data_IF_103225569186
#
_entry.id   IF_103225569186
#
_cell.length_a   1.000
_cell.length_b   1.000
_cell.length_c   1.000
_cell.angle_alpha   90.00
_cell.angle_beta   90.00
_cell.angle_gamma   90.00
#
_symmetry.space_group_name_H-M   'P 1'
#
loop_
_entity.id
_entity.type
_entity.pdbx_description
1 polymer ?
#
# COMPACT_ATOMS: atom_id res chain seq x y z
N UNK A 1 -4.27 6.42 22.24
CA UNK A 1 -3.63 5.42 21.14
C UNK A 1 -4.15 6.77 19.99
N UNK A 2 -5.46 6.39 19.71
CA UNK A 2 -6.12 7.14 18.37
C UNK A 2 -5.94 8.35 18.53
N UNK A 3 -6.06 9.14 19.62
CA UNK A 3 -6.19 10.60 19.50
C UNK A 3 -4.34 11.02 18.92
N UNK A 4 -3.68 10.16 19.25
CA UNK A 4 -2.03 10.25 18.84
C UNK A 4 -1.78 10.10 17.69
N UNK A 5 -2.38 8.84 17.08
CA UNK A 5 -2.16 8.81 15.55
C UNK A 5 -2.83 10.16 14.56
N UNK A 6 -4.40 10.64 15.24
CA UNK A 6 -5.31 11.74 14.84
C UNK A 6 -3.98 13.23 15.08
N UNK A 7 -2.85 13.28 15.72
CA UNK A 7 -2.20 14.68 15.92
C UNK A 7 -0.78 13.94 15.07
N UNK A 8 -0.53 12.83 14.19
CA UNK A 8 0.07 12.59 13.07
C UNK A 8 -0.19 12.49 11.88
N UNK A 9 -1.21 12.50 11.62
CA UNK A 9 -2.13 12.67 10.82
C UNK A 9 -3.05 11.61 10.06
N UNK A 10 -3.40 10.56 10.61
CA UNK A 10 -4.32 9.67 10.76
C UNK A 10 -5.70 10.05 10.99
N UNK A 11 -6.47 9.19 10.03
CA UNK A 11 -7.97 9.75 10.29
C UNK A 11 -8.77 8.11 10.34
N UNK A 12 -9.65 8.29 11.42
CA UNK A 12 -9.92 7.13 12.11
C UNK A 12 -11.50 7.91 12.77
N UNK A 13 -12.58 8.84 12.11
CA UNK A 13 -13.55 8.98 12.86
C UNK A 13 -14.55 7.90 13.19
N UNK A 14 -14.71 7.10 12.44
CA UNK A 14 -15.51 6.33 12.22
C UNK A 14 -14.90 4.99 13.41
N UNK A 15 -13.92 4.66 13.47
CA UNK A 15 -12.99 3.86 14.37
C UNK A 15 -13.48 4.44 15.94
N UNK A 16 -14.34 3.79 16.70
CA UNK A 16 -14.54 4.03 18.15
C UNK A 16 -13.67 3.02 19.12
N UNK A 17 -13.41 3.13 20.41
CA UNK A 17 -12.19 2.82 21.22
C UNK A 17 -12.82 1.17 21.51
N UNK A 18 -14.15 1.40 21.39
CA UNK A 18 -14.89 0.05 22.22
C UNK A 18 -14.86 -1.06 20.54
N UNK A 19 -14.63 -0.69 19.45
CA UNK A 19 -14.06 -2.20 18.38
C UNK A 19 -13.08 -2.44 18.14
N UNK A 20 -11.90 -1.76 19.46
CA UNK A 20 -10.97 -2.35 19.47
C UNK A 20 -10.26 -3.34 20.65
N UNK A 21 -11.31 -3.82 21.33
CA UNK A 21 -11.62 -4.34 22.79
C UNK A 21 -11.59 -6.18 22.20
N UNK A 22 -11.18 -6.89 23.01
CA UNK A 22 -11.27 -7.96 22.46
C UNK A 22 -12.84 -8.55 22.53
N UNK A 23 -13.57 -9.54 22.31
CA UNK A 23 -14.99 -10.27 22.63
C UNK A 23 -15.60 -9.81 23.77
N UNK A 24 -14.82 -10.80 24.78
CA UNK A 24 -15.35 -10.59 25.99
C UNK A 24 -15.18 -9.28 26.65
N UNK A 25 -14.31 -8.40 26.59
CA UNK A 25 -14.00 -7.22 27.09
C UNK A 25 -15.03 -6.07 26.69
N UNK A 26 -15.55 -6.55 25.24
CA UNK A 26 -16.79 -5.54 24.95
C UNK A 26 -17.43 -5.76 25.49
N UNK A 27 -18.39 -7.20 26.14
CA UNK A 27 -19.22 -7.55 26.49
C UNK A 27 -19.37 -6.96 27.75
N UNK A 28 -18.48 -7.11 28.33
CA UNK A 28 -18.27 -6.56 30.34
C UNK A 28 -18.38 -4.88 29.67
N UNK A 29 -17.71 -4.41 29.06
CA UNK A 29 -17.46 -3.01 28.72
C UNK A 29 -19.40 -2.57 28.64
N UNK A 30 -20.15 -3.73 27.42
CA UNK A 30 -21.55 -2.98 27.03
C UNK A 30 -22.33 -3.49 27.92
N UNK A 31 -22.76 -4.00 29.19
CA UNK A 31 -23.25 -3.76 30.28
C UNK A 31 -22.59 -3.45 31.44
N UNK A 32 -21.65 -2.50 31.19
CA UNK A 32 -21.09 -1.47 32.34
C UNK A 32 -21.65 -0.51 31.74
N UNK A 33 -21.92 -0.08 30.43
CA UNK A 33 -21.92 1.01 30.11
C UNK A 33 -23.63 1.21 30.33
N UNK A 34 -24.57 -0.21 29.84
CA UNK A 34 -26.11 -0.56 30.02
C UNK A 34 -26.46 -0.09 31.47
N UNK A 35 -25.81 -0.42 32.68
CA UNK A 35 -25.60 -0.55 33.83
C UNK A 35 -25.57 1.09 34.31
N UNK A 36 -24.67 1.62 33.58
CA UNK A 36 -24.14 3.08 33.94
C UNK A 36 -25.40 4.07 33.25
N UNK A 37 -26.42 4.10 32.51
CA UNK A 37 -26.93 4.76 31.73
C UNK A 37 -28.33 4.55 32.53
N UNK A 38 -28.71 3.41 32.75
CA UNK A 38 -29.54 2.60 34.04
C UNK A 38 -29.72 3.70 35.20
N UNK A 39 -28.60 4.09 35.77
CA UNK A 39 -28.67 5.04 37.11
C UNK A 39 -28.76 6.67 36.58
N UNK A 40 -28.59 7.13 34.98
CA UNK A 40 -28.77 8.05 35.08
C UNK A 40 -30.20 8.37 33.98
N UNK A 41 -31.20 7.57 33.69
CA UNK A 41 -32.67 8.30 32.84
C UNK A 41 -32.94 8.72 34.24
N UNK A 42 -32.77 9.15 35.03
CA UNK A 42 -33.91 9.81 35.89
C UNK A 42 -34.00 11.78 35.66
N UNK A 43 -32.80 11.85 34.36
CA UNK A 43 -33.38 13.19 33.70
C UNK A 43 -33.18 12.49 32.38
N UNK A 44 -34.42 12.70 31.36
CA UNK A 44 -34.25 12.52 30.10
C UNK A 44 -33.42 13.61 29.10
N UNK A 45 -33.85 12.98 27.62
CA UNK A 45 -32.52 13.28 26.80
C UNK A 45 -31.26 12.81 27.02
N UNK A 46 -31.01 11.79 25.55
CA UNK A 46 -30.08 11.19 24.48
C UNK A 46 -30.63 9.84 23.76
N UNK A 47 -30.83 10.26 22.65
CA UNK A 47 -31.28 9.04 21.42
C UNK A 47 -29.80 8.16 21.06
N UNK A 48 -29.32 7.61 21.65
CA UNK A 48 -27.90 6.56 21.36
C UNK A 48 -28.59 5.74 21.74
N UNK A 49 -29.20 4.66 21.68
CA UNK A 49 -29.83 3.43 21.04
C UNK A 49 -27.95 2.72 21.57
N UNK A 50 -27.65 2.34 22.44
CA UNK A 50 -26.41 1.01 22.65
C UNK A 50 -27.11 -0.17 22.41
N UNK A 51 -27.00 -0.37 20.77
CA UNK A 51 -27.20 -1.91 20.47
C UNK A 51 -26.41 -2.82 20.80
N UNK A 52 -26.13 -3.34 21.83
CA UNK A 52 -25.57 -4.28 22.30
C UNK A 52 -25.49 -5.44 20.99
N UNK A 53 -24.05 -5.59 20.01
CA UNK A 53 -23.80 -5.86 19.04
C UNK A 53 -24.03 -7.41 19.23
N UNK A 54 -24.13 -8.07 18.00
CA UNK A 54 -24.05 -9.71 17.81
C UNK A 54 -22.81 -9.67 18.21
N UNK A 55 -22.25 -11.13 18.75
CA UNK A 55 -21.09 -11.48 18.53
C UNK A 55 -20.41 -11.71 17.28
N UNK A 56 -21.17 -11.88 15.95
CA UNK A 56 -20.63 -12.13 14.87
C UNK A 56 -20.85 -10.99 13.86
N UNK A 57 -21.14 -9.95 14.29
CA UNK A 57 -21.24 -8.22 14.14
C UNK A 57 -20.03 -7.57 14.46
N UNK A 58 -19.97 -7.62 16.04
CA UNK A 58 -18.94 -6.97 16.48
C UNK A 58 -17.46 -7.37 16.05
N UNK A 59 -17.40 -9.00 16.39
CA UNK A 59 -15.99 -9.68 15.33
C UNK A 59 -15.31 -8.89 13.67
N UNK A 60 -16.73 -8.83 13.14
CA UNK A 60 -16.35 -7.87 11.89
C UNK A 60 -16.20 -6.83 12.04
N UNK A 61 -16.86 -5.97 12.71
CA UNK A 61 -16.60 -4.42 12.97
C UNK A 61 -15.27 -4.54 13.61
N UNK A 62 -15.15 -5.17 14.62
CA UNK A 62 -13.45 -4.92 15.30
C UNK A 62 -12.24 -5.51 14.32
N UNK A 63 -12.54 -6.37 13.14
CA UNK A 63 -11.52 -6.46 12.38
C UNK A 63 -10.95 -5.45 11.34
N UNK A 64 -12.70 -4.85 10.89
CA UNK A 64 -12.80 -3.80 10.38
C UNK A 64 -11.43 -2.39 10.89
N UNK A 65 -11.68 -2.51 12.13
CA UNK A 65 -11.55 -1.08 12.85
C UNK A 65 -10.09 -1.59 13.21
N UNK A 66 -9.71 -2.85 13.25
CA UNK A 66 -8.16 -3.20 13.54
C UNK A 66 -7.31 -2.76 12.53
N UNK A 67 -8.01 -3.24 11.32
CA UNK A 67 -7.42 -3.19 9.82
C UNK A 67 -7.43 -1.49 9.76
N UNK A 68 -8.35 -0.94 9.64
CA UNK A 68 -8.09 0.60 9.38
C UNK A 68 -6.82 1.39 10.19
N UNK A 69 -6.87 0.43 11.56
CA UNK A 69 -5.82 1.55 12.56
C UNK A 69 -4.50 1.26 11.74
N UNK A 70 -4.29 -0.08 11.72
CA UNK A 70 -2.79 -0.44 11.22
C UNK A 70 -2.46 0.20 10.36
N UNK A 71 -3.23 0.21 9.11
CA UNK A 71 -3.04 0.54 7.61
C UNK A 71 -2.73 2.46 7.82
N UNK A 72 -3.69 3.08 9.12
CA UNK A 72 -3.46 4.63 9.10
C UNK A 72 -2.21 4.33 10.00
N UNK A 73 -1.37 3.41 10.82
CA UNK A 73 -0.36 3.23 11.55
C UNK A 73 0.77 2.89 10.34
N UNK A 74 0.78 2.43 9.19
CA UNK A 74 1.42 2.03 8.24
C UNK A 74 1.98 3.50 7.30
N UNK A 75 0.69 4.16 7.06
CA UNK A 75 0.44 5.55 6.56
C UNK A 75 1.45 6.55 6.72
N UNK A 76 1.31 6.63 8.27
CA UNK A 76 1.80 7.42 9.50
C UNK A 76 3.30 7.61 9.65
N UNK A 77 3.53 6.15 9.92
CA UNK A 77 5.03 5.99 10.43
C UNK A 77 5.99 5.44 9.53
N UNK A 78 5.41 4.66 8.18
CA UNK A 78 6.42 4.13 7.18
C UNK A 78 6.12 5.05 5.67
N UNK A 79 5.08 5.63 5.37
CA UNK A 79 5.03 6.45 4.34
C UNK A 79 5.69 7.80 4.25
N UNK A 80 5.46 8.42 5.84
CA UNK A 80 6.21 9.26 6.11
C UNK A 80 7.85 9.81 6.07
N UNK A 81 8.08 8.03 6.40
CA UNK A 81 10.04 8.36 5.96
C UNK A 81 10.47 7.95 4.94
N UNK A 82 9.38 8.16 3.35
CA UNK A 82 9.51 7.95 2.46
C UNK A 82 10.58 9.84 2.28
N UNK A 83 11.56 10.08 2.72
CA UNK A 83 12.23 11.57 2.97
C UNK A 83 12.23 12.16 1.63
N UNK A 84 11.98 13.19 1.26
CA UNK A 84 12.10 14.42 -0.11
C UNK A 84 13.80 14.29 -0.51
N UNK A 85 14.77 13.67 -0.28
CA UNK A 85 16.09 13.79 -0.43
C UNK A 85 16.14 12.83 -1.60
N UNK A 86 15.36 13.22 -2.68
CA UNK A 86 15.57 13.06 -4.19
C UNK A 86 17.20 14.12 -4.04
N UNK A 87 18.44 13.56 -3.93
CA UNK A 87 19.55 14.11 -4.72
C UNK A 87 19.27 13.77 -6.01
N UNK A 88 19.13 14.84 -6.44
CA UNK A 88 18.37 15.00 -8.16
C UNK A 88 19.63 15.19 -8.69
N UNK A 89 20.09 13.78 -9.19
CA UNK A 89 21.20 13.64 -10.17
C UNK A 89 20.68 14.31 -11.29
N UNK A 90 21.69 15.29 -11.96
CA UNK A 90 21.61 16.09 -13.10
C UNK A 90 20.77 15.02 -14.10
N UNK A 91 21.37 14.26 -14.27
CA UNK A 91 21.06 13.11 -15.70
C UNK A 91 19.59 12.66 -15.57
N UNK A 92 18.63 13.15 -14.01
CA UNK A 92 17.73 12.44 -13.86
C UNK A 92 16.98 13.54 -14.45
N UNK A 93 17.44 14.81 -14.38
CA UNK A 93 16.50 15.96 -14.99
C UNK A 93 15.87 15.76 -16.19
N UNK A 94 16.88 15.72 -17.19
CA UNK A 94 16.74 15.20 -18.68
C UNK A 94 15.79 14.58 -18.99
N UNK A 95 15.85 13.95 -18.02
CA UNK A 95 14.39 12.17 -18.51
C UNK A 95 12.86 12.89 -17.94
N UNK A 96 13.25 13.35 -17.09
CA UNK A 96 12.12 14.18 -16.04
C UNK A 96 11.08 15.22 -16.64
N UNK A 97 11.57 15.83 -17.97
CA UNK A 97 10.97 17.03 -18.82
C UNK A 97 9.98 16.52 -19.72
N UNK A 98 10.24 15.40 -19.92
CA UNK A 98 9.33 14.83 -21.28
C UNK A 98 8.13 13.37 -20.28
N UNK A 99 8.28 13.97 -18.68
CA UNK A 99 8.01 13.13 -17.75
C UNK A 99 6.78 13.64 -17.31
N UNK A 100 4.98 13.67 -17.48
CA UNK A 100 3.82 14.15 -17.48
C UNK A 100 3.93 14.67 -15.62
N UNK A 101 4.18 15.33 -14.89
CA UNK A 101 4.06 15.53 -13.50
C UNK A 101 2.71 14.93 -13.22
N UNK A 102 2.89 13.74 -11.87
CA UNK A 102 1.67 13.41 -11.53
C UNK A 102 0.60 14.65 -10.97
N UNK A 103 -0.65 15.17 -11.46
CA UNK A 103 -0.77 16.42 -11.51
C UNK A 103 -1.37 16.56 -9.85
N UNK A 104 -1.04 17.71 -9.09
CA UNK A 104 -1.28 17.76 -7.87
C UNK A 104 -2.87 17.39 -7.83
N UNK A 105 -3.91 17.86 -8.64
CA UNK A 105 -5.44 18.32 -8.81
C UNK A 105 -5.97 16.30 -8.96
N UNK A 106 -6.63 15.90 -8.77
CA UNK A 106 -7.10 13.85 -8.49
C UNK A 106 -7.79 14.15 -10.54
N UNK A 107 -7.03 13.64 -11.34
CA UNK A 107 -7.80 13.22 -12.41
C UNK A 107 -7.87 11.85 -12.57
N UNK A 108 -7.38 11.32 -11.32
CA UNK A 108 -7.89 9.57 -10.84
C UNK A 108 -8.74 9.56 -9.95
N UNK A 109 -9.30 8.39 -9.60
CA UNK A 109 -10.05 7.99 -8.66
C UNK A 109 -9.44 8.01 -6.88
N UNK A 110 -8.04 7.87 -7.42
CA UNK A 110 -7.38 7.64 -6.12
C UNK A 110 -6.52 8.64 -5.50
N UNK A 111 -7.22 8.90 -4.09
CA UNK A 111 -6.25 10.46 -3.07
C UNK A 111 -5.65 9.78 -2.70
N UNK A 112 -4.03 10.21 -3.58
CA UNK A 112 -2.87 9.93 -3.04
C UNK A 112 -2.69 10.93 -2.44
N UNK A 113 -1.48 10.63 -0.93
CA UNK A 113 -0.67 11.40 -0.42
C UNK A 113 0.56 11.90 -0.94
N UNK A 114 0.93 12.78 -0.60
CA UNK A 114 2.42 13.29 -1.10
C UNK A 114 3.65 12.22 -0.80
N UNK A 115 3.57 11.40 -0.08
CA UNK A 115 4.37 10.57 0.27
C UNK A 115 4.19 9.01 -1.03
N UNK A 116 3.00 8.96 -1.53
CA UNK A 116 2.65 8.17 -2.19
C UNK A 116 2.97 8.72 -4.01
N UNK A 117 2.50 9.74 -4.51
CA UNK A 117 3.37 10.40 -5.43
C UNK A 117 4.63 10.28 -5.33
N UNK A 118 5.52 10.45 -4.27
CA UNK A 118 6.77 10.53 -4.50
C UNK A 118 7.41 8.99 -4.92
N UNK A 119 6.61 7.85 -4.39
CA UNK A 119 7.37 6.75 -4.70
C UNK A 119 6.46 6.58 -5.90
N UNK A 120 5.23 7.11 -6.68
CA UNK A 120 4.85 7.08 -7.98
C UNK A 120 6.09 7.50 -8.96
N UNK A 121 6.16 9.21 -8.30
CA UNK A 121 7.20 9.47 -9.57
C UNK A 121 8.75 8.95 -9.60
N UNK A 122 9.24 8.34 -8.14
CA UNK A 122 10.56 7.53 -8.55
C UNK A 122 10.34 6.13 -9.11
N UNK A 123 9.12 5.37 -9.03
CA UNK A 123 9.25 4.32 -9.61
C UNK A 123 8.71 4.29 -11.65
N UNK A 124 8.35 5.39 -11.51
CA UNK A 124 8.37 6.16 -13.38
C UNK A 124 9.63 6.25 -13.95
N UNK A 125 10.54 7.06 -12.73
CA UNK A 125 11.77 7.34 -13.05
C UNK A 125 12.60 6.03 -13.20
N UNK A 126 12.47 5.33 -12.07
CA UNK A 126 13.26 3.92 -12.13
C UNK A 126 12.70 3.32 -13.52
N UNK A 127 11.70 2.82 -13.72
CA UNK A 127 11.29 2.50 -14.58
C UNK A 127 11.93 2.29 -16.21
N UNK A 128 11.61 3.88 -16.45
CA UNK A 128 11.87 4.43 -17.93
C UNK A 128 13.25 4.18 -17.81
N UNK A 129 14.32 4.02 -16.97
CA UNK A 129 16.09 4.29 -16.83
C UNK A 129 16.22 2.35 -16.96
N UNK A 130 15.79 2.03 -16.48
CA UNK A 130 16.21 0.44 -16.68
C UNK A 130 15.12 -0.69 -16.92
N UNK A 131 14.07 -0.28 -17.69
CA UNK A 131 13.46 -1.39 -18.74
C UNK A 131 14.35 -1.76 -19.98
N UNK A 132 15.18 -0.81 -20.72
CA UNK A 132 16.15 -1.06 -21.83
C UNK A 132 17.46 -1.86 -20.92
N UNK A 133 17.66 -1.49 -20.03
CA UNK A 133 18.61 -2.30 -19.34
C UNK A 133 18.87 -3.62 -18.92
N UNK A 134 17.60 -3.60 -18.14
CA UNK A 134 16.82 -5.06 -17.86
C UNK A 134 17.03 -6.29 -18.92
N UNK A 135 15.71 -5.64 -19.75
CA UNK A 135 15.46 -6.76 -21.22
C UNK A 135 15.98 -6.31 -22.43
N UNK A 136 17.23 -5.98 -22.17
CA UNK A 136 17.99 -5.67 -23.24
C UNK A 136 18.24 -7.17 -24.10
N UNK A 137 18.52 -8.47 -23.30
CA UNK A 137 18.56 -9.78 -24.36
C UNK A 137 17.62 -10.43 -23.66
N UNK A 138 16.57 -10.08 -23.56
CA UNK A 138 15.04 -10.97 -23.39
C UNK A 138 14.68 -11.97 -24.46
N UNK A 139 14.49 -13.07 -23.74
CA UNK A 139 14.21 -14.35 -24.57
C UNK A 139 12.80 -14.15 -24.83
N UNK A 140 11.79 -13.79 -23.83
CA UNK A 140 10.20 -13.68 -24.23
C UNK A 140 9.53 -12.26 -24.72
N UNK A 141 10.15 -11.74 -25.56
CA UNK A 141 9.60 -10.18 -25.76
C UNK A 141 10.85 -9.75 -26.28
N UNK A 142 10.16 -8.32 -26.47
CA UNK A 142 11.34 -7.41 -26.66
C UNK A 142 11.65 -6.37 -25.43
N UNK A 143 12.44 -5.21 -25.33
CA UNK A 143 12.04 -4.38 -24.39
C UNK A 143 10.80 -3.79 -23.95
N UNK A 144 10.32 -3.86 -23.05
CA UNK A 144 8.80 -3.51 -22.27
C UNK A 144 8.56 -2.24 -22.93
N UNK A 145 7.37 -1.44 -23.11
CA UNK A 145 6.75 -0.43 -23.14
C UNK A 145 7.07 0.26 -22.43
N UNK A 146 6.93 2.25 -23.02
CA UNK A 146 6.91 2.73 -22.69
C UNK A 146 5.45 2.66 -21.59
N UNK A 147 5.64 3.66 -20.25
CA UNK A 147 4.33 3.20 -19.74
C UNK A 147 4.21 4.68 -18.66
N UNK A 148 3.04 5.01 -17.99
CA UNK A 148 2.84 5.82 -17.09
C UNK A 148 2.51 5.13 -16.17
N UNK A 149 2.91 4.61 -15.15
CA UNK A 149 2.41 4.56 -13.71
C UNK A 149 2.34 5.02 -12.87
N UNK A 150 0.85 5.26 -12.71
CA UNK A 150 -0.73 6.31 -11.98
C UNK A 150 -1.03 5.78 -10.76
N UNK A 151 -0.98 3.86 -10.73
CA UNK A 151 -1.61 3.38 -9.82
C UNK A 151 -0.32 2.40 -8.88
N UNK A 152 -0.95 1.54 -7.71
CA UNK A 152 0.13 0.77 -7.43
C UNK A 152 -0.66 -1.11 -7.58
N UNK A 153 -1.92 -0.75 -8.38
CA UNK A 153 -2.53 -1.52 -8.69
C UNK A 153 -2.01 -2.77 -9.71
N UNK A 154 -3.34 -1.74 -10.99
CA UNK A 154 -2.89 -2.52 -12.33
C UNK A 154 -1.73 -2.18 -12.94
N UNK A 155 -1.15 -0.71 -12.71
CA UNK A 155 -0.11 -0.50 -12.98
C UNK A 155 1.34 -1.39 -12.99
N UNK A 156 1.24 -2.39 -11.32
CA UNK A 156 2.26 -2.73 -11.17
C UNK A 156 1.89 -4.43 -10.91
N UNK A 157 0.53 -5.03 -11.57
CA UNK A 157 0.39 -5.96 -11.63
C UNK A 157 1.42 -6.99 -12.46
N UNK A 158 1.18 -6.63 -13.64
CA UNK A 158 2.56 -7.31 -14.33
C UNK A 158 3.99 -7.57 -13.51
N UNK A 159 4.24 -7.36 -12.57
CA UNK A 159 5.47 -7.27 -11.62
C UNK A 159 6.90 -6.78 -12.62
N UNK A 160 7.30 -6.51 -13.71
CA UNK A 160 8.10 -5.68 -14.35
C UNK A 160 8.08 -3.86 -13.90
N UNK A 161 7.44 -3.61 -13.36
CA UNK A 161 8.00 -2.08 -12.47
C UNK A 161 8.58 -2.66 -11.60
N UNK A 162 8.36 -3.19 -10.85
CA UNK A 162 8.99 -3.95 -9.56
C UNK A 162 9.96 -4.70 -9.80
N UNK A 163 10.31 -5.70 -10.77
CA UNK A 163 11.61 -6.27 -11.01
C UNK A 163 12.93 -4.85 -12.09
N UNK A 164 12.14 -4.29 -12.77
CA UNK A 164 13.02 -2.91 -12.69
C UNK A 164 13.56 -2.05 -11.40
N UNK A 165 12.08 -2.34 -10.39
CA UNK A 165 12.92 -1.67 -9.45
C UNK A 165 14.39 -2.47 -8.63
N UNK A 166 14.20 -4.11 -8.26
CA UNK A 166 15.22 -4.59 -7.96
C UNK A 166 15.96 -4.33 -8.62
N UNK A 167 16.14 -4.71 -9.85
CA UNK A 167 17.14 -5.16 -11.09
C UNK A 167 18.09 -3.26 -10.80
N UNK A 168 17.40 -2.45 -10.68
CA UNK A 168 18.41 -1.46 -10.34
C UNK A 168 19.18 -1.24 -9.59
N UNK A 169 19.45 -1.64 -8.47
CA UNK A 169 20.08 -2.04 -6.80
C UNK A 169 20.75 -2.96 -6.99
N UNK A 170 20.38 -4.51 -7.59
CA UNK A 170 20.79 -5.90 -7.47
C UNK A 170 20.83 -6.19 -9.16
N UNK A 171 21.47 -5.56 -9.91
CA UNK A 171 21.74 -5.84 -11.45
C UNK A 171 22.03 -7.33 -11.77
N UNK A 172 22.62 -8.01 -10.81
CA UNK A 172 23.26 -9.08 -11.00
C UNK A 172 22.06 -10.75 -10.68
N UNK A 173 20.92 -10.07 -10.83
CA UNK A 173 19.61 -10.89 -10.93
C UNK A 173 19.36 -10.38 -12.07
N UNK A 174 19.45 -9.52 -12.78
CA UNK A 174 19.27 -9.64 -14.63
C UNK A 174 19.29 -10.77 -15.04
N UNK A 175 20.45 -11.26 -15.23
CA UNK A 175 20.78 -12.41 -15.87
C UNK A 175 20.28 -14.05 -15.30
N UNK A 176 19.84 -13.99 -13.78
CA UNK A 176 19.30 -14.77 -14.05
C UNK A 176 18.05 -15.16 -13.30
N UNK A 177 17.40 -14.01 -13.19
CA UNK A 177 15.53 -14.32 -12.92
C UNK A 177 14.64 -13.66 -13.87
N UNK A 178 15.24 -11.81 -14.15
CA UNK A 178 14.85 -10.77 -14.86
C UNK A 178 14.73 -11.12 -16.27
N UNK A 179 15.17 -11.38 -16.89
CA UNK A 179 15.76 -12.20 -18.38
C UNK A 179 14.82 -13.05 -18.69
N UNK A 180 13.85 -13.58 -17.78
CA UNK A 180 12.71 -15.05 -18.05
C UNK A 180 11.49 -14.21 -17.65
N UNK A 181 11.30 -13.17 -17.58
CA UNK A 181 10.05 -12.36 -17.35
C UNK A 181 9.65 -12.05 -18.82
N UNK A 182 7.91 -12.34 -18.87
CA UNK A 182 7.32 -12.17 -20.33
C UNK A 182 7.33 -10.14 -20.07
N UNK A 183 7.76 -9.76 -21.32
CA UNK A 183 7.70 -8.09 -21.18
C UNK A 183 6.82 -7.13 -22.18
N UNK A 184 5.37 -8.49 -22.61
CA UNK A 184 4.23 -8.27 -22.64
C UNK A 184 3.13 -8.94 -22.39
N UNK A 185 3.16 -8.97 -21.03
CA UNK A 185 2.19 -10.01 -20.29
C UNK A 185 0.98 -9.96 -20.59
N UNK A 186 -0.29 -10.88 -21.03
CA UNK A 186 -1.30 -10.11 -21.74
C UNK A 186 -2.43 -11.28 -20.91
N UNK A 187 -2.20 -12.91 -20.37
CA UNK A 187 -2.82 -13.57 -19.52
C UNK A 187 -2.45 -13.70 -17.96
N UNK A 188 -3.20 -14.01 -17.41
CA UNK A 188 -3.07 -14.15 -15.85
C UNK A 188 -2.06 -15.17 -15.48
N UNK A 189 -1.80 -16.26 -16.41
CA UNK A 189 -0.46 -17.04 -16.12
C UNK A 189 0.94 -16.46 -16.55
N UNK A 190 0.80 -15.19 -17.61
CA UNK A 190 1.75 -14.79 -17.49
C UNK A 190 2.52 -13.86 -16.64
N UNK A 191 1.01 -12.76 -15.80
CA UNK A 191 1.14 -12.49 -15.01
C UNK A 191 1.99 -12.99 -13.91
N UNK A 192 1.07 -13.77 -13.22
CA UNK A 192 1.59 -14.83 -12.08
C UNK A 192 3.35 -15.51 -11.70
N UNK A 193 3.53 -15.97 -13.42
CA UNK A 193 4.72 -16.14 -14.09
C UNK A 193 5.90 -15.11 -13.73
N UNK A 194 5.66 -13.93 -14.04
CA UNK A 194 6.35 -12.86 -13.79
C UNK A 194 6.50 -12.61 -12.19
N UNK A 195 5.61 -12.60 -11.57
CA UNK A 195 5.48 -12.66 -9.94
C UNK A 195 6.09 -13.40 -9.09
N UNK A 196 6.09 -14.86 -9.59
CA UNK A 196 7.02 -15.85 -9.14
C UNK A 196 8.42 -15.57 -9.36
N UNK A 197 8.80 -15.11 -10.36
CA UNK A 197 10.16 -14.78 -10.90
C UNK A 197 10.34 -13.60 -9.49
N UNK A 198 9.74 -12.50 -9.30
CA UNK A 198 9.91 -11.16 -9.00
C UNK A 198 10.24 -12.05 -7.26
N UNK A 199 9.26 -12.66 -6.53
CA UNK A 199 9.14 -13.22 -5.33
C UNK A 199 10.44 -13.82 -5.38
N UNK A 200 11.55 -15.12 -6.18
CA UNK A 200 12.21 -15.57 -6.15
C UNK A 200 13.53 -14.86 -6.51
N UNK A 201 13.50 -13.73 -6.88
CA UNK A 201 14.74 -12.88 -6.99
C UNK A 201 14.50 -12.07 -5.75
N UNK A 202 13.53 -11.39 -5.16
CA UNK A 202 13.37 -10.83 -3.84
C UNK A 202 14.05 -11.65 -2.55
N UNK A 203 13.69 -13.06 -2.59
CA UNK A 203 14.27 -13.99 -1.58
C UNK A 203 15.41 -14.10 -1.91
N UNK A 204 15.70 -14.17 -3.10
CA UNK A 204 17.95 -14.47 -2.79
C UNK A 204 18.40 -13.06 -2.63
N UNK A 205 17.78 -12.09 -2.85
CA UNK A 205 18.79 -10.46 -1.69
C UNK A 205 17.98 -10.43 -0.50
N UNK A 206 17.52 -11.53 0.23
CA UNK A 206 16.77 -11.50 1.64
C UNK A 206 15.72 -10.16 1.74
N UNK A 207 15.34 -9.55 0.82
CA UNK A 207 14.17 -9.01 0.67
C UNK A 207 12.64 -9.39 1.06
N UNK A 208 12.75 -10.64 2.62
CA UNK A 208 11.50 -11.26 2.80
C UNK A 208 10.68 -10.53 3.27
N UNK A 209 9.37 -10.35 2.05
CA UNK A 209 8.30 -9.69 2.76
C UNK A 209 6.99 -11.32 3.76
N UNK A 210 7.64 -11.90 4.04
CA UNK A 210 6.68 -13.07 4.34
C UNK A 210 5.62 -13.33 2.89
N UNK A 211 5.81 -12.98 2.17
CA UNK A 211 4.72 -13.69 0.88
C UNK A 211 5.08 -15.01 1.19
N UNK A 212 3.98 -15.76 1.25
CA UNK A 212 3.99 -17.69 1.18
C UNK A 212 4.01 -17.60 -0.20
N UNK A 213 4.19 -18.47 -0.88
CA UNK A 213 4.23 -18.80 -2.53
C UNK A 213 3.74 -20.50 -2.53
#
# INVERSE_FOLDING_TARGET
LLYYFRSLGAYLPHVLPEFLLEPEDYKIWSKDELNMRDVKTSDGFSDKNVFVLEDSTFETISKRAWADVLLQIYKVFVLQRVSSHSKTDPSSLESMQDMPRIKREPLSSNIYSSYERKILTWLNSNYEKNRKIVWKDCQKGGVPPRRWIVNFDQDLLDGLVLAAQVAAYCPYLIATHFIRMFTNPRTYQQFLHNSLILVKAMHAVNLNMDIKV
#
